data_IF_419771106735
#
_entry.id   IF_419771106735
#
_cell.length_a   1.000
_cell.length_b   1.000
_cell.length_c   1.000
_cell.angle_alpha   90.00
_cell.angle_beta   90.00
_cell.angle_gamma   90.00
#
_symmetry.space_group_name_H-M   'P 1'
#
loop_
_entity.id
_entity.type
_entity.pdbx_description
1 polymer ?
#
# COMPACT_ATOMS: atom_id res chain seq x y z
N UNK A 1 2.81 30.55 -19.81
CA UNK A 1 2.70 30.07 -19.09
C UNK A 1 1.58 29.55 -18.71
N UNK A 2 0.94 28.27 -19.22
CA UNK A 2 -0.30 27.79 -18.64
C UNK A 2 0.13 26.51 -17.69
N UNK A 3 -0.41 27.24 -16.21
CA UNK A 3 -0.73 25.86 -15.31
C UNK A 3 -1.51 25.22 -15.36
N UNK A 4 -1.44 24.32 -15.29
CA UNK A 4 -2.33 22.69 -15.53
C UNK A 4 -2.98 22.50 -13.80
N UNK A 5 -3.80 22.60 -13.39
CA UNK A 5 -4.09 22.64 -11.88
C UNK A 5 -4.66 21.15 -12.42
N UNK A 6 -4.30 20.35 -11.59
CA UNK A 6 -4.60 18.64 -12.00
C UNK A 6 -5.88 19.02 -10.67
N UNK A 7 -6.80 18.67 -11.11
CA UNK A 7 -7.86 18.32 -10.08
C UNK A 7 -8.28 16.80 -9.79
N UNK A 8 -7.47 16.55 -8.28
CA UNK A 8 -7.85 14.95 -8.30
C UNK A 8 -9.36 14.82 -7.76
N UNK A 9 -9.69 13.84 -8.20
CA UNK A 9 -11.11 13.26 -8.24
C UNK A 9 -11.65 12.82 -6.44
N UNK A 10 -12.25 13.27 -5.49
CA UNK A 10 -12.02 13.22 -3.79
C UNK A 10 -13.63 11.95 -3.70
N UNK A 11 -12.95 11.19 -3.14
CA UNK A 11 -14.05 10.07 -2.87
C UNK A 11 -14.81 10.18 -1.41
N UNK A 12 -15.59 9.69 -1.07
CA UNK A 12 -16.48 10.07 -0.53
C UNK A 12 -16.96 8.17 0.41
N UNK A 13 -15.95 7.90 1.10
CA UNK A 13 -16.36 6.80 1.97
C UNK A 13 -17.38 6.89 3.25
N UNK A 14 -18.28 6.02 2.55
CA UNK A 14 -19.57 5.74 3.54
C UNK A 14 -18.92 4.41 4.55
N UNK A 15 -18.81 5.22 5.83
CA UNK A 15 -18.50 3.85 6.68
C UNK A 15 -19.64 3.67 7.42
N UNK A 16 -20.08 2.18 7.17
CA UNK A 16 -21.59 1.95 7.69
C UNK A 16 -21.08 1.45 9.05
N UNK A 17 -22.10 2.10 9.87
CA UNK A 17 -21.83 2.15 11.40
C UNK A 17 -22.82 0.74 11.61
N UNK A 18 -22.75 -0.40 12.11
CA UNK A 18 -23.30 -1.23 12.89
C UNK A 18 -23.89 -0.73 13.86
N UNK A 19 -24.65 -1.21 14.13
CA UNK A 19 -25.79 -1.15 15.31
C UNK A 19 -25.34 -1.59 16.43
N UNK A 20 -25.80 -0.49 17.96
CA UNK A 20 -25.58 -0.46 19.26
C UNK A 20 -26.74 0.29 19.84
N UNK A 21 -27.57 -0.39 20.40
CA UNK A 21 -28.50 0.40 20.97
C UNK A 21 -28.76 1.31 22.30
N UNK A 22 -29.86 2.38 22.29
CA UNK A 22 -30.46 3.48 23.33
C UNK A 22 -30.21 4.57 23.58
N UNK A 23 -31.37 5.09 23.43
CA UNK A 23 -31.43 6.50 24.07
C UNK A 23 -32.43 7.47 23.91
N UNK A 24 -33.62 7.59 23.96
CA UNK A 24 -34.56 9.26 24.09
C UNK A 24 -33.83 10.20 23.10
N UNK A 25 -34.87 10.79 22.70
CA UNK A 25 -34.80 11.81 21.85
C UNK A 25 -34.54 13.30 21.93
N UNK A 26 -34.03 14.41 20.90
CA UNK A 26 -34.24 15.68 21.21
C UNK A 26 -34.44 15.98 19.50
N UNK A 27 -35.21 16.73 19.18
CA UNK A 27 -35.80 16.87 17.40
C UNK A 27 -34.43 18.32 17.28
N UNK A 28 -33.82 18.38 16.25
CA UNK A 28 -33.58 19.15 15.23
C UNK A 28 -32.89 20.72 15.59
N UNK A 29 -31.74 20.25 15.23
CA UNK A 29 -30.86 21.44 14.87
C UNK A 29 -28.97 21.58 14.90
N UNK A 30 -28.68 20.36 14.53
CA UNK A 30 -27.07 20.18 14.72
C UNK A 30 -26.12 20.34 13.16
N UNK A 31 -26.25 21.84 13.12
CA UNK A 31 -25.20 22.04 12.15
C UNK A 31 -23.60 21.68 12.99
N UNK A 32 -22.64 20.75 12.21
CA UNK A 32 -21.42 20.21 12.54
C UNK A 32 -21.24 18.61 12.64
N UNK A 33 -20.85 18.20 12.00
CA UNK A 33 -19.46 18.62 11.58
C UNK A 33 -18.89 17.63 10.41
N UNK A 34 -19.06 18.40 9.45
CA UNK A 34 -18.75 17.71 7.89
C UNK A 34 -17.23 18.23 8.27
N UNK A 35 -16.81 16.91 8.51
CA UNK A 35 -15.08 16.78 8.47
C UNK A 35 -15.01 16.54 6.88
N UNK A 36 -14.55 18.28 6.42
CA UNK A 36 -14.21 18.77 5.40
C UNK A 36 -12.47 18.38 6.22
N UNK A 37 -12.10 17.38 6.41
CA UNK A 37 -10.84 17.20 6.10
C UNK A 37 -10.06 17.94 5.02
N UNK A 38 -9.56 19.25 5.47
CA UNK A 38 -9.01 19.98 5.12
C UNK A 38 -7.85 19.50 4.24
N UNK A 39 -7.83 19.53 2.95
CA UNK A 39 -6.17 18.97 1.71
C UNK A 39 -5.18 19.48 2.16
N UNK A 40 -4.81 18.43 3.46
CA UNK A 40 -3.61 19.36 4.58
C UNK A 40 -2.77 18.13 5.21
N UNK A 41 -2.80 16.64 4.96
CA UNK A 41 -2.00 15.56 5.29
C UNK A 41 -1.58 14.97 4.09
N UNK A 42 -1.45 15.61 2.87
CA UNK A 42 -0.13 14.59 2.14
C UNK A 42 0.33 13.22 2.70
N UNK A 43 -0.61 12.32 2.71
CA UNK A 43 0.18 11.07 3.54
C UNK A 43 1.38 10.61 2.94
N UNK A 44 2.24 10.23 3.42
CA UNK A 44 3.34 9.57 3.16
C UNK A 44 3.27 9.04 1.89
N UNK A 45 4.22 8.67 0.57
CA UNK A 45 3.81 7.55 -0.34
C UNK A 45 5.45 7.11 -0.40
N UNK A 46 5.21 5.49 -1.11
CA UNK A 46 5.79 5.03 -1.92
C UNK A 46 5.74 5.36 -3.24
N UNK A 47 7.27 6.36 -3.73
CA UNK A 47 6.91 6.35 -5.17
C UNK A 47 8.01 5.01 -6.39
N UNK A 48 6.84 4.43 -7.32
CA UNK A 48 7.65 3.67 -8.11
C UNK A 48 8.49 4.16 -9.77
N UNK A 49 9.37 5.23 -9.27
CA UNK A 49 9.70 6.13 -10.52
C UNK A 49 9.87 5.71 -11.98
N UNK A 50 10.20 4.68 -12.02
CA UNK A 50 10.03 3.83 -13.40
C UNK A 50 9.03 2.77 -14.09
N UNK A 51 7.94 2.87 -13.37
CA UNK A 51 6.78 2.73 -13.62
C UNK A 51 5.88 3.79 -14.58
N UNK A 52 5.36 3.13 -15.97
CA UNK A 52 4.38 4.15 -16.71
C UNK A 52 3.62 5.40 -15.61
N UNK A 53 3.57 6.66 -15.87
CA UNK A 53 3.07 7.82 -15.27
C UNK A 53 1.02 7.34 -15.12
N UNK A 54 0.66 6.56 -15.95
CA UNK A 54 -0.42 6.08 -16.06
C UNK A 54 -0.97 4.98 -15.28
N UNK A 55 0.00 4.41 -14.77
CA UNK A 55 0.23 2.96 -13.73
C UNK A 55 -0.11 3.76 -12.39
N UNK A 56 -1.64 2.63 -11.80
CA UNK A 56 -1.79 3.20 -10.86
C UNK A 56 -0.86 2.46 -9.38
N UNK A 57 0.20 1.90 -9.82
CA UNK A 57 0.78 1.08 -8.69
C UNK A 57 2.12 2.11 -8.59
N UNK A 58 1.73 3.47 -10.17
CA UNK A 58 2.96 4.50 -9.49
C UNK A 58 3.37 5.15 -8.39
N UNK A 59 2.04 4.80 -7.90
CA UNK A 59 2.20 5.56 -5.98
C UNK A 59 1.07 4.84 -5.18
N UNK A 60 2.18 4.36 -4.34
CA UNK A 60 1.52 3.84 -2.84
C UNK A 60 1.17 4.47 -2.08
N UNK A 61 0.31 4.27 -1.77
CA UNK A 61 0.12 5.56 -0.09
C UNK A 61 0.80 4.73 1.14
N UNK A 62 1.57 5.38 2.09
CA UNK A 62 2.43 4.76 2.72
C UNK A 62 1.11 4.19 4.01
N UNK A 63 -0.08 5.05 4.13
CA UNK A 63 -1.00 4.08 4.73
C UNK A 63 -1.65 2.77 4.56
N UNK A 64 -2.27 3.15 3.11
CA UNK A 64 -2.80 1.76 2.79
C UNK A 64 -1.38 0.47 2.67
N UNK A 65 -0.39 0.36 2.40
CA UNK A 65 1.01 -0.35 2.05
C UNK A 65 0.87 -0.87 3.84
N UNK A 66 1.16 0.41 4.78
CA UNK A 66 0.76 -0.21 6.02
C UNK A 66 -0.13 -1.14 6.77
N UNK A 67 -1.56 -0.75 6.27
CA UNK A 67 -2.29 -2.00 6.29
C UNK A 67 -2.31 -3.18 6.10
N UNK A 68 -1.88 -3.44 4.84
CA UNK A 68 -1.83 -4.45 3.98
C UNK A 68 -0.86 -5.32 4.08
N UNK A 69 0.07 -4.69 4.83
CA UNK A 69 1.42 -5.23 5.40
C UNK A 69 0.93 -5.66 6.87
N UNK A 70 0.84 -5.03 7.87
CA UNK A 70 0.41 -5.52 9.35
C UNK A 70 -0.60 -6.94 8.85
N UNK A 71 -1.46 -6.61 7.96
CA UNK A 71 -2.54 -7.99 7.33
C UNK A 71 -1.77 -9.06 6.67
N UNK A 72 -0.66 -9.09 6.39
CA UNK A 72 -0.10 -10.09 5.54
C UNK A 72 0.28 -11.31 6.51
N UNK A 73 0.34 -12.33 5.86
CA UNK A 73 0.84 -13.56 6.99
C UNK A 73 2.25 -13.23 7.12
N UNK A 74 2.79 -13.91 8.54
CA UNK A 74 3.99 -13.62 9.07
C UNK A 74 5.17 -14.86 8.30
N UNK A 75 4.48 -16.02 7.72
CA UNK A 75 5.32 -16.80 7.17
C UNK A 75 4.76 -17.11 5.94
N UNK A 76 5.53 -17.47 4.86
CA UNK A 76 5.08 -18.34 3.76
C UNK A 76 3.67 -19.45 3.95
N UNK A 77 2.36 -19.04 2.88
CA UNK A 77 1.18 -19.88 3.26
C UNK A 77 1.35 -21.02 2.57
N UNK A 78 2.45 -21.38 1.63
CA UNK A 78 2.60 -22.78 0.90
C UNK A 78 4.09 -22.68 -0.12
N UNK A 79 4.66 -23.80 0.19
CA UNK A 79 5.99 -23.55 -0.86
C UNK A 79 5.44 -24.26 -2.09
N UNK A 80 3.84 -24.51 -2.75
CA UNK A 80 3.44 -24.24 -3.58
C UNK A 80 3.35 -22.66 -4.45
N UNK A 81 4.12 -22.81 -5.82
CA UNK A 81 4.15 -21.38 -6.49
C UNK A 81 3.12 -20.27 -6.37
N UNK A 82 2.14 -20.60 -5.99
CA UNK A 82 0.82 -19.92 -6.57
C UNK A 82 0.97 -18.66 -5.07
N UNK A 83 0.97 -18.87 -3.95
CA UNK A 83 0.59 -18.25 -2.66
C UNK A 83 1.84 -17.33 -2.38
N UNK A 84 1.38 -15.79 -1.62
CA UNK A 84 1.86 -14.97 -0.59
C UNK A 84 1.84 -14.99 0.57
N UNK A 85 2.50 -14.47 1.69
CA UNK A 85 4.17 -13.93 1.31
C UNK A 85 5.33 -15.18 0.61
N UNK A 86 6.06 -14.43 -0.04
CA UNK A 86 6.74 -15.13 -0.79
C UNK A 86 8.31 -15.24 -0.33
N UNK A 87 9.46 -15.86 -0.07
CA UNK A 87 10.76 -15.47 0.49
C UNK A 87 11.58 -14.50 -0.86
N UNK A 88 12.10 -13.57 -0.21
CA UNK A 88 12.62 -12.60 -1.09
C UNK A 88 14.24 -12.60 -0.92
N UNK A 89 15.08 -12.95 -1.80
CA UNK A 89 16.43 -13.09 -1.71
C UNK A 89 17.29 -11.74 -1.87
N UNK A 90 16.83 -10.99 -2.65
CA UNK A 90 17.69 -9.29 -2.89
C UNK A 90 18.73 -9.41 -3.63
N UNK A 91 18.26 -10.35 -4.95
CA UNK A 91 19.21 -10.35 -5.36
C UNK A 91 19.61 -9.73 -6.34
N UNK A 92 19.01 -8.74 -6.70
CA UNK A 92 19.33 -7.36 -7.43
C UNK A 92 20.16 -6.57 -6.38
N UNK A 93 20.67 -6.52 -4.92
CA UNK A 93 21.42 -6.07 -4.04
C UNK A 93 20.94 -5.10 -3.60
N UNK A 94 19.23 -4.62 -3.74
CA UNK A 94 18.31 -3.24 -3.66
C UNK A 94 19.28 -3.04 -1.81
N UNK A 95 19.41 -1.81 -1.60
CA UNK A 95 19.57 -0.74 0.12
C UNK A 95 18.22 -0.98 0.38
N UNK A 96 18.23 -2.40 1.15
CA UNK A 96 16.82 -2.29 1.68
C UNK A 96 17.02 -2.10 3.52
N UNK A 97 16.13 -1.34 4.14
CA UNK A 97 16.78 -1.03 5.67
C UNK A 97 16.25 -1.89 6.61
N UNK A 98 15.49 -3.50 6.03
CA UNK A 98 15.27 -4.35 6.52
C UNK A 98 16.49 -5.37 6.14
N UNK A 99 17.12 -6.47 6.88
CA UNK A 99 17.47 -7.52 7.13
C UNK A 99 17.73 -8.88 7.51
N UNK A 100 18.04 -10.19 7.19
CA UNK A 100 17.47 -11.53 7.83
C UNK A 100 16.95 -11.98 6.47
N UNK A 101 15.83 -12.73 7.11
CA UNK A 101 14.66 -13.60 6.55
C UNK A 101 13.98 -12.95 6.00
N UNK A 102 13.66 -12.76 4.38
CA UNK A 102 13.12 -11.51 4.26
C UNK A 102 11.68 -11.94 3.39
N UNK A 103 10.68 -11.93 3.56
CA UNK A 103 9.53 -12.02 2.61
C UNK A 103 9.15 -10.64 1.69
N UNK A 104 8.39 -11.26 0.48
CA UNK A 104 7.93 -10.16 -0.51
C UNK A 104 6.43 -10.56 -0.12
N UNK A 105 5.67 -9.62 -0.10
CA UNK A 105 4.10 -9.60 -0.42
C UNK A 105 3.73 -8.41 -1.53
N UNK A 106 2.38 -8.77 -2.21
CA UNK A 106 1.80 -7.93 -3.30
C UNK A 106 1.23 -6.58 -2.53
N UNK A 107 1.68 -5.39 -2.94
CA UNK A 107 0.58 -4.26 -2.57
C UNK A 107 -0.26 -3.97 -3.86
N UNK A 108 -1.26 -3.43 -3.41
CA UNK A 108 -2.41 -3.02 -4.10
C UNK A 108 -2.40 -1.30 -4.22
N UNK A 109 -2.83 -0.62 -5.18
CA UNK A 109 -2.66 0.88 -5.08
C UNK A 109 -4.24 1.12 -4.67
N UNK A 110 -3.88 2.29 -4.00
CA UNK A 110 -5.67 2.82 -3.67
C UNK A 110 -6.52 2.06 -2.60
N UNK A 111 -5.66 1.34 -1.88
CA UNK A 111 -7.24 -0.10 -1.04
C UNK A 111 -6.19 -0.34 -0.01
N UNK A 112 -7.00 -0.34 0.69
CA UNK A 112 -6.92 -1.06 2.50
C UNK A 112 -6.81 -2.45 2.09
N UNK A 113 -7.45 -3.49 1.28
CA UNK A 113 -7.79 -4.18 0.99
C UNK A 113 -6.52 -5.29 0.87
N UNK A 114 -6.32 -6.44 0.92
CA UNK A 114 -4.88 -7.12 1.01
C UNK A 114 -5.03 -7.74 -0.12
N UNK A 115 -4.14 -8.41 -0.94
CA UNK A 115 -3.99 -9.27 -2.22
C UNK A 115 -4.13 -10.47 -1.59
N UNK A 116 -5.12 -11.25 -1.89
CA UNK A 116 -5.55 -12.50 -1.84
C UNK A 116 -5.14 -13.62 -2.78
N UNK A 117 -5.24 -13.25 -4.03
CA UNK A 117 -5.18 -14.40 -5.19
C UNK A 117 -5.37 -13.69 -7.01
N UNK A 118 -5.01 -14.05 -7.84
CA UNK A 118 -4.59 -13.45 -8.97
C UNK A 118 -3.80 -12.99 -9.20
N UNK A 119 -3.42 -11.87 -10.14
CA UNK A 119 -2.34 -11.01 -10.74
C UNK A 119 -1.69 -10.29 -9.61
N UNK A 120 -0.48 -10.30 -8.91
CA UNK A 120 -0.16 -9.59 -7.92
C UNK A 120 0.11 -8.34 -8.11
N UNK A 121 -0.33 -7.34 -9.38
CA UNK A 121 0.65 -6.32 -9.78
C UNK A 121 2.03 -6.24 -9.71
N UNK A 122 2.95 -5.31 -9.88
CA UNK A 122 4.52 -5.19 -10.04
C UNK A 122 5.21 -5.02 -8.65
N UNK A 123 4.48 -4.64 -7.68
CA UNK A 123 4.94 -4.01 -6.00
C UNK A 123 4.94 -4.92 -5.45
N UNK A 124 5.98 -4.86 -4.45
CA UNK A 124 6.15 -6.19 -3.67
C UNK A 124 6.26 -5.15 -2.03
N UNK A 125 5.88 -5.42 -1.09
CA UNK A 125 6.24 -4.80 0.23
C UNK A 125 7.49 -6.29 0.82
N UNK A 126 8.72 -5.59 1.10
CA UNK A 126 9.75 -6.20 1.99
C UNK A 126 9.69 -6.66 3.03
N UNK A 127 9.38 -6.99 3.99
CA UNK A 127 9.77 -7.09 5.39
C UNK A 127 9.99 -8.64 5.94
N UNK A 128 10.67 -8.40 7.65
CA UNK A 128 11.27 -10.00 7.98
C UNK A 128 10.28 -10.39 8.11
N UNK A 129 10.49 -12.04 8.10
CA UNK A 129 9.76 -13.32 8.52
C UNK A 129 9.93 -12.85 10.05
N UNK A 130 9.05 -13.48 10.72
CA UNK A 130 8.10 -13.46 12.32
C UNK A 130 8.66 -12.57 13.03
N UNK A 131 8.79 -11.45 12.40
CA UNK A 131 8.92 -9.95 13.27
C UNK A 131 7.36 -9.16 12.66
N UNK A 132 7.40 -8.40 14.16
CA UNK A 132 6.06 -7.41 13.56
C UNK A 132 6.21 -6.50 12.38
N UNK A 133 5.58 -6.23 11.38
CA UNK A 133 5.33 -5.56 10.02
C UNK A 133 5.92 -4.39 10.14
N UNK A 134 6.64 -3.78 11.45
CA UNK A 134 6.37 -2.27 11.72
C UNK A 134 7.62 -1.59 10.98
N UNK A 135 8.81 -2.51 9.98
CA UNK A 135 9.47 -2.05 9.35
C UNK A 135 9.48 -3.18 7.90
N UNK A 136 9.45 -2.13 7.01
CA UNK A 136 9.61 -2.58 5.80
C UNK A 136 9.71 -1.82 4.66
N UNK A 137 10.48 -2.03 3.19
CA UNK A 137 10.91 -1.12 2.28
C UNK A 137 9.85 -1.52 0.93
N UNK A 138 9.76 -0.90 0.00
CA UNK A 138 8.99 -1.16 -1.28
C UNK A 138 9.56 -1.03 -2.56
N UNK A 139 9.81 -2.46 -3.10
CA UNK A 139 10.07 -2.88 -4.25
C UNK A 139 8.93 -3.09 -5.88
N UNK A 140 9.46 -2.78 -6.70
CA UNK A 140 8.49 -3.19 -7.52
C UNK A 140 9.82 -3.49 -9.41
N UNK A 141 8.70 -4.31 -9.81
CA UNK A 141 9.14 -4.96 -11.11
C UNK A 141 9.51 -3.30 -11.93
N UNK A 142 11.04 -2.96 -12.45
CA UNK A 142 11.14 -2.29 -13.49
C UNK A 142 11.36 -2.12 -14.91
N UNK A 143 10.25 -1.66 -15.31
CA UNK A 143 10.28 -2.20 -16.94
C UNK A 143 11.42 -1.61 -17.41
N UNK A 144 12.25 -1.10 -17.14
CA UNK A 144 13.27 -0.28 -17.52
C UNK A 144 14.70 -1.48 -17.60
N UNK A 145 14.92 -2.20 -16.93
CA UNK A 145 15.40 -3.27 -16.52
C UNK A 145 14.87 -4.14 -17.11
N UNK A 146 16.05 -5.35 -17.63
CA UNK A 146 16.12 -6.25 -18.52
C UNK A 146 16.31 -7.16 -17.76
N UNK A 147 15.48 -8.91 -18.02
CA UNK A 147 15.33 -10.25 -17.46
C UNK A 147 15.04 -10.10 -15.94
N UNK A 148 15.78 -11.20 -15.29
CA UNK A 148 14.59 -12.07 -13.46
C UNK A 148 15.02 -11.12 -12.68
N UNK A 149 16.42 -10.32 -12.82
CA UNK A 149 16.63 -9.30 -12.11
C UNK A 149 15.95 -7.70 -11.92
N UNK A 150 14.66 -7.74 -12.26
CA UNK A 150 14.38 -6.85 -12.70
C UNK A 150 13.57 -5.75 -11.55
N UNK A 151 13.64 -6.19 -10.05
CA UNK A 151 13.33 -5.75 -8.95
C UNK A 151 14.22 -4.13 -9.09
N UNK A 152 13.89 -2.68 -8.42
CA UNK A 152 13.80 -1.37 -7.80
C UNK A 152 13.71 -0.78 -6.79
N UNK A 153 13.82 -0.92 -5.81
CA UNK A 153 13.77 -0.18 -4.50
C UNK A 153 12.70 1.06 -4.57
N UNK A 154 11.36 1.20 -4.05
CA UNK A 154 10.73 2.50 -4.40
C UNK A 154 11.09 3.62 -3.18
N UNK A 155 11.13 4.74 -3.79
CA UNK A 155 11.28 6.04 -2.59
C UNK A 155 9.99 6.24 -1.72
N UNK A 156 10.48 6.30 -0.16
CA UNK A 156 9.63 7.32 0.27
C UNK A 156 9.67 8.57 0.13
N UNK A 157 8.31 9.44 -0.02
CA UNK A 157 8.60 10.73 -0.45
C UNK A 157 7.52 10.97 0.70
#
# INVERSE_FOLDING_TARGET
>A
MTDYYTSYPSYTVNIGQGNDSGGDGYDSDGYELSRTTSAKDCGSHWLCENLPQASPYRIIWKEHANAQVKAAPPRPISRTTRGYPKHHSNLEGNALSVSGDLLEFPLLPNTYDNWVSGRPGPVRAIYVMDFPHERYDVIYHDPTKQGPLDFTKAELR
#
